data_IF_921070672962
#
_entry.id   IF_921070672962
#
_cell.length_a   1.000
_cell.length_b   1.000
_cell.length_c   1.000
_cell.angle_alpha   90.00
_cell.angle_beta   90.00
_cell.angle_gamma   90.00
#
_symmetry.space_group_name_H-M   'P 1'
#
loop_
_entity.id
_entity.type
_entity.pdbx_description
1 polymer ?
#
# COMPACT_ATOMS: atom_id res chain seq x y z
N UNK A 1 -17.34 4.26 20.36
CA UNK A 1 -17.84 5.27 19.88
C UNK A 1 -17.15 5.65 18.15
N UNK A 2 -17.83 6.15 17.10
CA UNK A 2 -17.68 6.27 15.68
C UNK A 2 -16.68 7.53 15.30
N UNK A 3 -16.23 6.68 14.51
CA UNK A 3 -15.08 8.24 14.13
C UNK A 3 -15.03 8.67 13.22
N UNK A 4 -14.60 9.70 11.85
CA UNK A 4 -14.81 10.11 11.36
C UNK A 4 -12.95 10.49 10.81
N UNK A 5 -12.40 9.26 10.08
CA UNK A 5 -11.30 9.31 9.73
C UNK A 5 -10.81 9.77 8.45
N UNK A 6 -9.81 10.90 8.51
CA UNK A 6 -9.18 11.62 7.13
C UNK A 6 -7.89 10.40 6.62
N UNK A 7 -7.95 9.96 5.30
CA UNK A 7 -6.85 9.41 4.74
C UNK A 7 -6.42 9.59 3.22
N UNK A 8 -5.76 9.52 2.64
CA UNK A 8 -5.36 9.67 1.07
C UNK A 8 -5.45 7.99 0.48
N UNK A 9 -5.61 8.59 -0.60
CA UNK A 9 -6.23 7.38 -1.65
C UNK A 9 -4.40 7.01 -1.71
N UNK A 10 -3.34 5.65 -0.93
CA UNK A 10 -2.31 5.58 -1.59
C UNK A 10 -2.32 4.08 -1.98
N UNK A 11 -2.80 3.41 -1.61
CA UNK A 11 -3.69 1.94 -2.08
C UNK A 11 -5.01 1.38 -1.24
N UNK A 12 -5.20 1.35 -2.40
CA UNK A 12 -7.22 0.93 -2.24
C UNK A 12 -7.13 -0.33 -1.66
N UNK A 13 -6.76 -1.92 -2.04
CA UNK A 13 -6.59 -2.90 -1.13
C UNK A 13 -6.37 -2.90 0.20
N UNK A 14 -5.25 -1.99 0.77
CA UNK A 14 -4.93 -1.63 2.40
C UNK A 14 -5.91 -0.90 2.91
N UNK A 15 -6.38 0.19 2.22
CA UNK A 15 -7.20 1.16 2.15
C UNK A 15 -9.14 0.24 2.69
N UNK A 16 -9.43 -0.96 1.77
CA UNK A 16 -10.46 -1.21 2.29
C UNK A 16 -10.24 -1.99 3.02
N UNK A 17 -9.39 -3.19 3.36
CA UNK A 17 -8.87 -3.36 5.12
C UNK A 17 -9.32 -2.72 6.22
N UNK A 18 -8.15 -1.37 6.33
CA UNK A 18 -8.57 -0.18 7.05
C UNK A 18 -9.95 -0.30 7.38
N UNK A 19 -10.93 0.61 6.29
CA UNK A 19 -12.06 0.29 6.44
C UNK A 19 -13.06 -0.60 7.24
N UNK A 20 -12.88 -1.62 7.62
CA UNK A 20 -13.45 -3.00 7.95
C UNK A 20 -13.78 -2.59 9.57
N UNK A 21 -12.73 -1.87 10.27
CA UNK A 21 -12.43 -1.58 11.60
C UNK A 21 -13.80 -0.77 12.28
N UNK A 22 -14.74 -0.28 11.10
CA UNK A 22 -16.42 -0.02 10.77
C UNK A 22 -16.46 1.26 11.44
N UNK A 23 -15.53 2.44 11.14
CA UNK A 23 -15.41 3.39 11.19
C UNK A 23 -15.88 4.18 9.65
N UNK A 24 -16.06 5.65 10.15
CA UNK A 24 -16.06 6.66 8.93
C UNK A 24 -14.87 7.22 8.22
N UNK A 25 -15.02 6.81 6.89
CA UNK A 25 -13.43 7.12 6.16
C UNK A 25 -14.08 8.22 5.01
N UNK A 26 -12.96 9.17 5.04
CA UNK A 26 -12.93 10.26 4.15
C UNK A 26 -11.97 10.27 3.37
N UNK A 27 -11.70 9.17 1.90
CA UNK A 27 -10.20 9.00 1.56
C UNK A 27 -10.30 10.42 0.49
N UNK A 28 -9.34 11.13 0.44
CA UNK A 28 -8.69 12.32 -0.16
C UNK A 28 -7.89 11.59 -1.93
N UNK A 29 -8.74 11.91 -2.72
CA UNK A 29 -8.65 11.74 -3.98
C UNK A 29 -7.68 12.79 -4.85
N UNK A 30 -7.10 12.60 -5.67
CA UNK A 30 -5.99 13.55 -6.07
C UNK A 30 -6.63 14.20 -7.52
N UNK A 31 -6.72 15.26 -7.46
CA UNK A 31 -8.15 15.45 -9.10
C UNK A 31 -6.87 14.82 -10.32
N UNK A 32 -5.23 15.02 -10.05
CA UNK A 32 -4.46 14.79 -11.16
C UNK A 32 -3.61 13.58 -10.52
N UNK A 33 -3.73 12.05 -11.29
CA UNK A 33 -2.92 10.75 -10.57
C UNK A 33 -1.91 11.00 -10.60
N UNK A 34 -0.46 11.32 -9.91
CA UNK A 34 0.96 11.46 -10.11
C UNK A 34 1.46 10.04 -9.35
N UNK A 35 2.37 9.66 -9.64
CA UNK A 35 2.85 8.27 -8.59
C UNK A 35 2.13 7.37 -8.20
N UNK A 36 2.22 7.11 -6.69
CA UNK A 36 1.25 6.60 -5.86
C UNK A 36 0.11 7.23 -6.00
N UNK A 37 -0.45 8.23 -5.93
CA UNK A 37 -1.55 9.30 -6.04
C UNK A 37 -2.38 9.29 -7.04
N UNK A 38 -3.36 8.17 -6.33
CA UNK A 38 -4.35 8.21 -7.76
C UNK A 38 -5.83 8.53 -7.47
N UNK A 39 -6.58 8.26 -8.29
CA UNK A 39 -8.00 8.03 -8.43
C UNK A 39 -8.40 6.24 -8.20
N UNK A 40 -9.75 6.46 -6.97
CA UNK A 40 -9.91 5.26 -6.73
C UNK A 40 -10.27 4.08 -7.59
N UNK A 41 -9.97 3.31 -8.54
CA UNK A 41 -10.10 2.36 -9.35
C UNK A 41 -11.29 1.64 -8.78
N UNK A 42 -12.38 1.52 -9.37
CA UNK A 42 -13.90 1.26 -8.66
C UNK A 42 -13.98 -0.03 -9.07
N UNK A 43 -13.38 -0.44 -10.50
CA UNK A 43 -13.03 -1.76 -11.72
C UNK A 43 -12.25 -2.52 -10.48
N UNK A 44 -11.33 -2.17 -9.87
CA UNK A 44 -10.38 -3.26 -9.21
C UNK A 44 -10.63 -3.25 -7.96
N UNK A 45 -11.83 -2.08 -7.01
CA UNK A 45 -12.21 -2.28 -6.00
C UNK A 45 -13.34 -1.66 -5.23
N UNK A 46 -14.33 -2.15 -5.34
CA UNK A 46 -15.81 -1.18 -4.76
C UNK A 46 -15.56 -0.30 -3.58
N UNK A 47 -16.13 0.30 -3.76
CA UNK A 47 -15.91 1.71 -3.02
C UNK A 47 -16.81 1.22 -1.94
N UNK A 48 -15.82 0.92 0.09
CA UNK A 48 -16.76 0.18 0.68
C UNK A 48 -17.82 1.63 1.02
N UNK A 49 -18.97 1.07 1.88
CA UNK A 49 -20.32 1.89 2.51
C UNK A 49 -19.60 2.53 2.97
N UNK A 50 -18.46 2.66 4.23
CA UNK A 50 -18.25 3.66 4.99
C UNK A 50 -17.19 4.05 4.25
N UNK A 51 -16.69 4.14 3.48
CA UNK A 51 -15.79 5.11 2.54
C UNK A 51 -16.63 6.11 1.78
N UNK A 52 -16.04 7.64 2.32
CA UNK A 52 -16.52 8.76 1.05
C UNK A 52 -15.34 9.06 0.51
N UNK A 53 -15.29 9.40 -0.52
CA UNK A 53 -14.01 9.73 -1.69
C UNK A 53 -14.33 11.06 -1.78
N UNK A 54 -13.41 12.36 -1.40
CA UNK A 54 -13.44 13.80 -1.05
C UNK A 54 -12.22 14.28 -1.89
N UNK A 55 -12.29 15.66 -2.35
CA UNK A 55 -11.11 16.40 -2.73
C UNK A 55 -10.52 17.03 -1.98
N UNK A 56 -9.23 17.41 -2.46
CA UNK A 56 -8.57 17.98 -1.58
C UNK A 56 -8.88 19.06 -0.59
N UNK A 57 -9.89 19.92 -1.68
CA UNK A 57 -10.26 21.34 -1.12
C UNK A 57 -11.56 20.91 0.14
N UNK A 58 -12.37 19.84 -0.26
CA UNK A 58 -13.45 19.21 1.19
C UNK A 58 -12.58 18.61 1.89
N UNK A 59 -11.59 17.99 2.01
CA UNK A 59 -11.30 17.79 2.92
C UNK A 59 -10.50 18.74 4.20
N UNK A 60 -9.91 19.86 3.25
CA UNK A 60 -9.33 20.76 3.98
C UNK A 60 -10.38 21.70 4.71
N UNK A 61 -11.60 21.60 3.89
CA UNK A 61 -13.38 22.56 4.53
C UNK A 61 -13.31 21.76 6.01
N UNK A 62 -13.35 20.41 5.21
CA UNK A 62 -13.87 19.22 6.90
C UNK A 62 -12.68 19.46 8.02
N UNK A 63 -11.69 19.83 7.64
CA UNK A 63 -10.69 20.18 8.91
C UNK A 63 -10.67 21.30 9.39
N UNK A 64 -10.84 22.38 8.74
CA UNK A 64 -11.33 23.65 9.29
C UNK A 64 -12.11 24.28 9.94
N UNK A 65 -13.58 22.86 9.97
CA UNK A 65 -14.53 22.83 10.51
C UNK A 65 -14.78 22.02 12.01
N UNK A 66 -13.44 21.58 11.74
CA UNK A 66 -13.36 20.28 12.69
C UNK A 66 -13.90 19.30 12.76
N UNK A 67 -14.77 18.79 11.74
CA UNK A 67 -15.52 17.38 11.75
C UNK A 67 -14.89 16.34 11.50
N UNK A 68 -13.15 16.36 11.46
CA UNK A 68 -12.28 15.35 11.23
C UNK A 68 -11.85 14.71 13.09
N UNK A 69 -11.89 13.74 13.28
CA UNK A 69 -11.30 13.20 14.57
C UNK A 69 -10.26 12.71 14.91
N UNK A 70 -9.70 12.10 13.54
CA UNK A 70 -8.42 11.70 13.18
C UNK A 70 -7.42 11.67 11.84
N UNK A 71 -6.21 12.00 11.68
CA UNK A 71 -5.45 11.17 10.78
C UNK A 71 -4.59 10.10 10.80
N UNK A 72 -4.74 9.14 9.79
CA UNK A 72 -3.90 8.06 9.19
C UNK A 72 -3.71 8.93 7.93
N UNK A 73 -2.11 9.13 8.04
CA UNK A 73 -1.10 9.64 6.70
C UNK A 73 -0.36 8.01 6.60
N UNK A 74 0.22 7.88 5.79
CA UNK A 74 0.68 6.47 4.86
C UNK A 74 2.20 7.10 4.27
N UNK A 75 2.38 8.24 4.60
CA UNK A 75 3.85 8.48 4.40
C UNK A 75 4.18 10.50 4.41
N UNK A 76 5.37 10.43 4.63
CA UNK A 76 5.79 11.85 5.45
C UNK A 76 4.92 13.13 4.13
N UNK A 77 4.82 12.86 3.12
CA UNK A 77 3.91 14.07 2.38
C UNK A 77 2.41 14.18 3.07
N UNK A 78 1.78 12.62 3.19
CA UNK A 78 0.14 13.16 3.68
C UNK A 78 0.54 14.14 5.14
N UNK A 79 1.34 13.54 6.16
CA UNK A 79 1.50 14.55 7.69
C UNK A 79 2.13 15.90 6.94
N UNK A 80 2.83 16.71 6.19
CA UNK A 80 3.02 17.64 5.70
C UNK A 80 1.50 18.62 5.21
N UNK A 81 0.67 18.00 4.40
CA UNK A 81 -0.86 18.68 4.01
C UNK A 81 -1.35 19.01 5.29
N UNK A 82 -1.27 17.94 6.55
CA UNK A 82 -2.11 17.66 7.64
C UNK A 82 -1.26 18.64 8.63
N UNK A 83 -0.26 19.33 8.81
CA UNK A 83 0.70 19.74 9.70
C UNK A 83 0.48 20.68 10.53
N UNK A 84 -0.14 21.42 10.38
CA UNK A 84 -0.97 23.04 11.28
C UNK A 84 -2.10 22.01 11.85
N UNK A 85 -2.85 21.18 11.65
CA UNK A 85 -4.05 21.12 12.13
C UNK A 85 -3.76 20.17 13.69
N UNK A 86 -4.26 20.87 14.75
CA UNK A 86 -3.84 20.23 15.94
C UNK A 86 -5.07 19.30 16.45
N UNK A 87 -5.33 18.11 15.86
CA UNK A 87 -5.91 16.41 15.82
C UNK A 87 -4.82 15.32 15.88
N UNK A 88 -5.53 14.19 16.56
CA UNK A 88 -4.89 13.00 16.92
C UNK A 88 -4.29 12.42 15.11
N UNK A 89 -2.99 12.52 14.90
CA UNK A 89 -2.48 11.98 13.26
C UNK A 89 -1.70 10.70 14.11
N UNK A 90 -1.79 9.50 12.73
CA UNK A 90 -1.11 8.66 13.48
C UNK A 90 -0.48 8.27 11.89
N UNK A 91 0.88 7.64 11.68
CA UNK A 91 1.05 8.07 10.77
C UNK A 91 1.93 5.83 10.45
N UNK A 92 1.48 5.28 9.53
CA UNK A 92 2.13 3.62 9.14
C UNK A 92 2.74 3.68 8.26
N UNK A 93 3.60 3.11 8.46
CA UNK A 93 5.39 3.31 7.36
C UNK A 93 5.32 1.93 7.16
N UNK A 94 5.26 1.59 5.98
CA UNK A 94 4.81 0.52 4.69
C UNK A 94 6.29 0.10 4.31
N UNK A 95 7.36 0.86 4.25
CA UNK A 95 8.35 0.39 4.11
C UNK A 95 9.52 0.71 4.85
N UNK A 96 10.70 0.06 4.07
CA UNK A 96 11.62 0.19 5.43
C UNK A 96 12.48 1.78 4.87
N UNK A 97 13.45 2.48 5.53
CA UNK A 97 14.17 3.42 5.33
C UNK A 97 14.79 3.77 4.59
N UNK A 98 15.73 2.51 4.53
CA UNK A 98 16.85 1.91 3.76
C UNK A 98 16.52 1.82 2.11
N UNK A 99 15.32 0.96 1.76
CA UNK A 99 14.28 0.74 0.78
C UNK A 99 14.19 2.88 -0.22
N UNK A 100 13.64 3.07 0.85
CA UNK A 100 13.29 4.49 0.50
C UNK A 100 14.36 5.19 0.00
N UNK A 101 15.13 4.96 0.84
CA UNK A 101 16.61 5.43 0.33
C UNK A 101 17.49 5.30 -0.97
N UNK A 102 16.88 3.95 -0.97
CA UNK A 102 17.97 3.53 -2.63
C UNK A 102 17.20 3.71 -3.09
N UNK A 103 15.96 3.50 -3.56
CA UNK A 103 14.80 3.59 -4.46
C UNK A 103 14.86 5.53 -5.15
N UNK A 104 15.46 6.38 -3.75
CA UNK A 104 15.81 7.74 -4.20
C UNK A 104 17.65 7.55 -4.67
N UNK A 105 17.91 6.84 -5.29
CA UNK A 105 19.63 6.51 -5.84
C UNK A 105 20.42 7.40 -4.70
N UNK A 106 19.92 6.86 -3.41
CA UNK A 106 20.84 7.29 -2.24
C UNK A 106 21.19 9.06 -1.99
N UNK A 107 20.82 9.76 -2.71
CA UNK A 107 20.68 11.51 -3.28
C UNK A 107 20.35 11.83 -1.47
N UNK A 108 20.07 11.37 -0.58
CA UNK A 108 19.82 11.85 0.78
C UNK A 108 20.17 11.06 1.53
N UNK A 109 21.42 11.35 2.89
CA UNK A 109 21.74 10.56 3.81
C UNK A 109 20.51 9.98 4.95
N UNK A 110 20.90 9.04 6.00
CA UNK A 110 20.03 8.54 6.68
C UNK A 110 19.65 9.55 7.79
N UNK A 111 20.79 10.06 8.29
CA UNK A 111 20.48 10.75 9.11
C UNK A 111 19.84 12.20 8.98
N UNK A 112 20.46 12.92 7.88
CA UNK A 112 19.50 14.36 7.46
C UNK A 112 18.36 14.07 6.86
N UNK A 113 17.94 12.89 6.65
CA UNK A 113 16.39 12.56 6.55
C UNK A 113 16.31 12.29 7.36
N UNK A 114 16.25 11.70 8.75
CA UNK A 114 15.43 11.70 9.77
C UNK A 114 15.93 12.74 10.62
N UNK A 115 16.78 13.88 10.52
CA UNK A 115 16.68 14.81 10.96
C UNK A 115 15.01 15.71 10.86
N UNK A 116 15.76 15.83 9.25
CA UNK A 116 14.29 16.60 8.25
C UNK A 116 12.69 16.55 9.47
N UNK A 117 12.81 14.90 8.72
CA UNK A 117 11.18 14.69 9.79
C UNK A 117 11.11 13.85 10.79
N UNK A 118 11.65 13.91 11.63
CA UNK A 118 11.12 14.11 13.07
C UNK A 118 10.46 14.85 14.04
N UNK A 119 11.10 16.45 13.23
CA UNK A 119 9.61 17.58 13.54
C UNK A 119 8.17 16.98 13.62
N UNK A 120 8.11 16.64 12.10
CA UNK A 120 6.78 16.80 11.80
C UNK A 120 6.38 15.38 12.46
N UNK A 121 7.26 14.43 12.90
CA UNK A 121 6.45 13.47 13.53
C UNK A 121 6.34 13.44 15.68
N UNK A 122 6.25 14.75 15.91
CA UNK A 122 6.08 15.18 17.12
C UNK A 122 4.90 15.06 17.42
N UNK A 123 3.91 14.24 18.37
CA UNK A 123 2.83 14.26 18.49
C UNK A 123 2.13 13.44 17.53
N UNK A 124 2.69 12.51 16.73
CA UNK A 124 2.20 11.55 15.84
C UNK A 124 2.52 10.34 16.30
N UNK A 125 1.42 9.23 16.45
CA UNK A 125 1.34 7.81 16.62
C UNK A 125 2.21 7.14 15.15
N UNK A 126 3.01 6.30 15.77
CA UNK A 126 3.98 5.97 14.83
C UNK A 126 3.33 4.28 14.74
N UNK A 127 2.84 4.25 13.93
CA UNK A 127 2.69 2.36 13.59
C UNK A 127 3.57 1.65 12.33
N UNK A 128 4.03 0.69 12.61
CA UNK A 128 4.97 -0.14 11.82
C UNK A 128 3.92 -1.48 11.26
N UNK A 129 3.99 -1.71 10.12
CA UNK A 129 3.24 -2.68 9.59
C UNK A 129 4.24 -4.04 9.40
N UNK A 130 5.75 -3.88 10.03
CA UNK A 130 6.25 -5.55 10.58
C UNK A 130 6.95 -4.88 11.33
N UNK A 131 7.74 -5.89 12.42
CA UNK A 131 8.80 -5.48 13.14
C UNK A 131 10.08 -4.86 12.67
N UNK A 132 10.64 -5.88 11.24
CA UNK A 132 12.02 -5.62 10.75
C UNK A 132 12.04 -4.26 9.86
N UNK A 133 10.46 -3.70 9.78
CA UNK A 133 10.25 -1.87 9.32
C UNK A 133 10.37 -0.91 10.45
N UNK A 134 9.66 -0.98 11.71
CA UNK A 134 10.11 -0.37 12.89
C UNK A 134 12.01 -0.16 12.86
N UNK A 135 12.50 -1.82 13.14
CA UNK A 135 13.84 -2.07 13.33
C UNK A 135 14.88 -0.93 12.61
N UNK A 136 14.41 -1.23 10.81
CA UNK A 136 14.98 -0.04 10.14
C UNK A 136 15.14 1.20 10.22
N UNK A 137 13.73 1.74 10.53
CA UNK A 137 13.58 3.05 10.55
C UNK A 137 14.00 3.44 12.27
N UNK A 138 14.96 3.17 12.98
CA UNK A 138 15.55 3.46 14.06
C UNK A 138 14.63 3.96 15.21
N UNK A 139 13.23 3.31 15.00
CA UNK A 139 12.10 4.10 16.20
C UNK A 139 11.24 3.50 16.85
N UNK A 140 10.79 4.65 17.95
CA UNK A 140 9.53 3.38 18.81
C UNK A 140 8.43 3.66 18.01
N UNK A 141 7.66 2.70 18.40
CA UNK A 141 6.13 2.86 18.00
C UNK A 141 5.61 1.35 17.74
N UNK A 142 4.35 1.40 17.67
CA UNK A 142 3.52 0.11 17.53
C UNK A 142 3.87 -0.88 16.36
N UNK A 143 3.99 -2.19 16.16
CA UNK A 143 3.77 -2.89 15.10
C UNK A 143 1.98 -3.43 15.22
N UNK A 144 1.96 -3.38 13.82
CA UNK A 144 0.37 -3.88 13.81
C UNK A 144 0.63 -5.10 12.48
N UNK A 145 0.29 -5.87 12.06
CA UNK A 145 0.47 -6.68 11.26
C UNK A 145 -0.88 -6.60 10.27
N UNK A 146 -0.84 -6.09 8.79
CA UNK A 146 -1.92 -6.01 8.10
C UNK A 146 -2.92 -7.48 8.16
N UNK A 147 -4.15 -7.11 8.51
CA UNK A 147 -4.44 -8.57 8.49
C UNK A 147 -5.57 -8.17 6.89
N UNK A 148 -6.04 -10.08 6.69
CA UNK A 148 -7.04 -9.77 5.66
C UNK A 148 -8.31 -10.60 6.22
N UNK A 149 -9.37 -10.15 5.29
CA UNK A 149 -10.77 -11.19 5.62
C UNK A 149 -10.52 -12.49 4.27
N UNK A 150 -10.45 -13.51 5.00
CA UNK A 150 -10.77 -14.86 4.32
C UNK A 150 -11.64 -14.50 2.96
N UNK A 151 -12.65 -14.16 3.97
CA UNK A 151 -14.24 -14.37 3.27
C UNK A 151 -14.59 -13.35 1.76
N UNK A 152 -13.21 -12.29 1.80
CA UNK A 152 -13.02 -11.44 0.35
C UNK A 152 -12.76 -12.28 -0.56
N UNK A 153 -12.06 -13.70 -0.86
CA UNK A 153 -11.24 -14.08 -1.57
C UNK A 153 -12.21 -15.50 -1.87
N UNK A 154 -12.79 -16.17 -1.40
CA UNK A 154 -13.43 -17.31 -1.75
C UNK A 154 -12.21 -18.79 -1.35
N UNK A 155 -12.64 -19.80 -1.68
CA UNK A 155 -11.94 -20.90 -2.07
C UNK A 155 -11.04 -21.47 -2.74
N UNK A 156 -9.70 -21.64 -2.51
CA UNK A 156 -8.54 -22.20 -3.47
C UNK A 156 -9.20 -23.51 -4.09
N UNK A 157 -8.53 -23.43 -5.56
CA UNK A 157 -9.03 -24.68 -6.42
C UNK A 157 -7.70 -25.12 -6.84
N UNK A 158 -6.86 -24.25 -7.50
CA UNK A 158 -5.74 -25.13 -8.22
C UNK A 158 -5.97 -25.86 -9.38
N UNK A 159 -7.10 -25.37 -10.09
CA UNK A 159 -6.99 -26.56 -11.43
C UNK A 159 -6.23 -26.17 -12.87
N UNK A 160 -5.68 -25.09 -12.81
CA UNK A 160 -4.98 -24.73 -13.84
C UNK A 160 -3.39 -24.74 -13.11
N UNK A 161 -2.81 -25.49 -13.96
CA UNK A 161 -1.18 -25.99 -14.15
C UNK A 161 -0.01 -24.74 -14.36
N UNK A 162 -0.22 -24.04 -13.49
CA UNK A 162 0.61 -22.33 -13.79
C UNK A 162 0.61 -21.63 -12.76
N UNK A 163 1.73 -21.36 -13.09
CA UNK A 163 2.49 -19.66 -12.12
C UNK A 163 1.92 -18.74 -11.77
N UNK A 164 1.27 -18.10 -10.94
CA UNK A 164 0.71 -16.47 -10.78
C UNK A 164 1.83 -15.63 -10.02
N UNK A 165 1.94 -14.42 -10.83
CA UNK A 165 2.57 -13.67 -10.41
C UNK A 165 2.09 -12.38 -10.14
N UNK A 166 1.69 -11.63 -9.27
CA UNK A 166 1.07 -10.45 -9.30
C UNK A 166 1.83 -9.12 -8.50
N UNK A 167 2.04 -7.91 -9.45
CA UNK A 167 2.61 -6.60 -9.10
C UNK A 167 2.31 -5.84 -9.97
N UNK A 168 3.06 -4.47 -9.52
CA UNK A 168 3.26 -3.58 -10.88
C UNK A 168 4.35 -3.06 -11.28
N UNK A 169 4.95 -3.14 -12.22
CA UNK A 169 6.08 -2.80 -12.33
C UNK A 169 7.42 -3.65 -12.01
N UNK A 170 6.92 -4.76 -11.98
CA UNK A 170 8.02 -6.19 -11.22
C UNK A 170 9.08 -5.94 -11.97
N UNK A 171 9.17 -5.32 -13.02
CA UNK A 171 10.95 -5.31 -13.55
C UNK A 171 11.37 -3.94 -13.36
N UNK A 172 10.89 -3.03 -13.08
CA UNK A 172 11.76 -1.38 -12.52
C UNK A 172 11.92 -1.64 -11.23
N UNK A 173 10.87 -2.45 -10.30
CA UNK A 173 11.01 -2.49 -9.32
C UNK A 173 12.13 -3.68 -8.65
N UNK A 174 12.87 -4.17 -9.58
CA UNK A 174 13.46 -5.78 -9.57
C UNK A 174 14.42 -5.64 -7.63
N UNK A 175 15.06 -4.66 -7.32
CA UNK A 175 15.71 -4.63 -6.28
C UNK A 175 14.30 -4.84 -5.16
N UNK A 176 13.15 -4.70 -4.84
CA UNK A 176 12.48 -5.06 -4.11
C UNK A 176 11.56 -6.36 -4.37
N UNK A 177 11.02 -6.12 -5.55
CA UNK A 177 10.19 -7.26 -6.71
C UNK A 177 10.73 -8.65 -6.53
N UNK A 178 12.01 -8.52 -6.85
CA UNK A 178 13.11 -9.98 -7.23
C UNK A 178 12.72 -10.35 -8.49
N UNK A 179 12.94 -9.36 -10.09
CA UNK A 179 12.00 -9.73 -11.24
C UNK A 179 13.08 -10.47 -11.21
N UNK A 180 14.41 -10.13 -11.35
CA UNK A 180 15.28 -11.28 -12.23
C UNK A 180 15.38 -13.13 -11.61
N UNK A 181 15.64 -12.63 -10.12
CA UNK A 181 15.48 -14.30 -9.46
C UNK A 181 13.91 -15.01 -10.11
N UNK A 182 12.91 -14.02 -10.00
CA UNK A 182 11.46 -14.66 -10.81
C UNK A 182 11.28 -15.15 -12.48
N UNK A 183 11.84 -14.52 -12.75
CA UNK A 183 12.33 -14.90 -14.18
C UNK A 183 12.95 -16.43 -14.27
N UNK A 184 14.10 -16.59 -13.23
CA UNK A 184 14.85 -17.53 -13.33
C UNK A 184 14.15 -19.11 -13.00
N UNK A 185 13.29 -18.56 -12.05
CA UNK A 185 12.25 -19.66 -11.82
C UNK A 185 11.31 -19.76 -12.64
N UNK A 186 10.43 -18.86 -13.39
CA UNK A 186 9.90 -19.07 -14.29
C UNK A 186 10.37 -19.72 -15.25
N UNK A 187 11.26 -20.09 -15.71
CA UNK A 187 12.16 -20.64 -16.75
C UNK A 187 11.66 -22.01 -17.52
N UNK A 188 10.37 -21.80 -18.34
CA UNK A 188 10.09 -23.17 -18.84
C UNK A 188 8.70 -23.65 -18.19
N UNK A 189 8.28 -22.61 -16.97
CA UNK A 189 6.88 -23.02 -16.29
C UNK A 189 5.84 -22.12 -16.74
N UNK A 190 4.53 -22.86 -17.42
CA UNK A 190 3.39 -21.73 -17.57
C UNK A 190 3.29 -20.78 -16.48
N UNK A 191 3.02 -19.74 -17.23
CA UNK A 191 2.66 -18.34 -16.18
C UNK A 191 1.84 -17.63 -16.50
N UNK A 192 1.38 -16.67 -15.44
CA UNK A 192 0.52 -15.80 -16.10
C UNK A 192 1.11 -14.36 -14.57
N UNK A 193 1.44 -13.28 -15.63
CA UNK A 193 1.60 -11.96 -14.47
C UNK A 193 0.62 -10.80 -14.77
N UNK A 194 0.19 -10.74 -13.37
CA UNK A 194 -1.04 -9.34 -13.54
C UNK A 194 -0.70 -8.09 -13.09
N UNK A 195 -1.11 -7.19 -13.33
CA UNK A 195 -0.43 -6.37 -13.06
C UNK A 195 -0.30 -5.05 -13.90
N UNK A 196 -0.03 -3.48 -13.79
CA UNK A 196 0.46 -3.54 -14.92
C UNK A 196 2.31 -3.39 -15.34
N UNK A 197 2.66 -4.08 -15.99
CA UNK A 197 4.19 -4.36 -16.16
C UNK A 197 4.58 -4.27 -17.91
N UNK A 198 4.44 -3.24 -18.29
CA UNK A 198 4.60 -2.90 -19.82
C UNK A 198 6.03 -3.51 -20.69
N UNK A 199 7.25 -3.72 -19.35
CA UNK A 199 8.27 -4.22 -20.31
C UNK A 199 8.33 -5.85 -19.57
N UNK A 200 7.39 -6.20 -19.19
CA UNK A 200 7.21 -8.08 -19.08
C UNK A 200 6.16 -8.25 -20.36
N UNK A 201 6.54 -9.26 -21.54
CA UNK A 201 6.10 -10.02 -22.67
C UNK A 201 4.99 -10.75 -21.80
N UNK A 202 3.57 -10.34 -22.19
CA UNK A 202 2.18 -11.63 -21.91
C UNK A 202 2.44 -10.67 -20.29
N UNK A 203 2.43 -9.84 -19.91
CA UNK A 203 1.95 -9.59 -18.54
C UNK A 203 0.23 -8.62 -19.33
N UNK A 204 -0.39 -8.66 -18.46
CA UNK A 204 -1.98 -8.18 -18.72
C UNK A 204 -2.20 -7.21 -17.33
N UNK A 205 -2.94 -6.48 -17.54
CA UNK A 205 -4.07 -6.12 -16.31
C UNK A 205 -4.96 -7.32 -16.39
N UNK A 206 -5.76 -7.23 -14.88
CA UNK A 206 -6.43 -8.10 -14.35
C UNK A 206 -7.85 -7.05 -15.21
N UNK A 207 -9.37 -7.64 -15.72
CA UNK A 207 -10.05 -7.03 -16.08
C UNK A 207 -10.60 -6.58 -15.12
N UNK A 208 -10.85 -6.65 -13.75
CA UNK A 208 -11.17 -6.05 -12.58
C UNK A 208 -11.09 -7.02 -11.35
N UNK A 209 -11.64 -6.84 -10.54
CA UNK A 209 -11.17 -7.46 -8.80
C UNK A 209 -11.56 -8.71 -8.89
N UNK A 210 -12.64 -9.60 -9.71
CA UNK A 210 -13.59 -11.00 -10.08
C UNK A 210 -12.17 -11.37 -10.69
N UNK A 211 -12.13 -11.17 -11.77
CA UNK A 211 -10.98 -11.56 -12.37
C UNK A 211 -9.85 -11.85 -11.44
N UNK A 212 -9.55 -10.77 -10.67
CA UNK A 212 -7.62 -11.09 -9.71
C UNK A 212 -8.35 -12.55 -8.92
N UNK A 213 -9.61 -12.43 -8.40
CA UNK A 213 -9.83 -13.63 -7.72
C UNK A 213 -9.77 -14.70 -8.25
N UNK A 214 -10.22 -14.96 -9.61
CA UNK A 214 -10.54 -15.89 -10.26
C UNK A 214 -9.12 -16.70 -10.41
N UNK A 215 -8.07 -15.56 -10.83
CA UNK A 215 -6.74 -15.73 -10.71
C UNK A 215 -6.00 -16.66 -9.80
N UNK A 216 -6.24 -16.07 -8.30
CA UNK A 216 -5.71 -16.99 -7.32
C UNK A 216 -6.50 -17.91 -6.85
N UNK A 217 -7.98 -17.98 -6.98
CA UNK A 217 -8.35 -19.38 -7.02
C UNK A 217 -7.85 -20.43 -7.66
N UNK A 218 -7.61 -19.78 -9.32
CA UNK A 218 -7.95 -21.36 -9.98
C UNK A 218 -6.40 -21.52 -10.18
N UNK A 219 -5.28 -20.76 -10.17
CA UNK A 219 -3.45 -21.32 -10.35
C UNK A 219 -2.77 -21.85 -9.15
N UNK A 220 -2.04 -22.22 -10.00
CA UNK A 220 -2.14 -23.32 -8.75
C UNK A 220 -1.02 -23.20 -8.12
N UNK A 221 -0.20 -22.06 -8.05
CA UNK A 221 0.98 -21.71 -7.33
C UNK A 221 0.89 -19.96 -7.75
N UNK A 222 1.31 -19.25 -6.30
CA UNK A 222 1.64 -18.22 -6.22
C UNK A 222 3.31 -17.82 -6.28
N UNK A 223 3.53 -17.13 -6.83
CA UNK A 223 5.20 -16.94 -6.65
C UNK A 223 5.06 -15.29 -6.14
N UNK A 224 5.84 -15.44 -5.46
CA UNK A 224 6.42 -14.30 -4.63
C UNK A 224 8.31 -14.10 -4.42
N UNK A 225 8.90 -12.72 -4.87
CA UNK A 225 10.48 -12.76 -4.71
C UNK A 225 10.72 -12.08 -4.24
N UNK A 226 10.99 -11.52 -2.70
CA UNK A 226 11.36 -10.24 -2.65
C UNK A 226 12.29 -10.13 -2.28
N UNK A 227 13.05 -9.64 -1.64
CA UNK A 227 14.60 -9.57 -1.13
C UNK A 227 14.25 -8.77 0.01
N UNK A 228 15.54 -9.49 1.21
CA UNK A 228 15.18 -9.47 2.72
C UNK A 228 15.60 -8.23 3.05
N UNK A 229 16.15 -7.80 2.34
CA UNK A 229 17.06 -6.82 2.48
C UNK A 229 16.34 -5.37 2.22
N UNK A 230 15.65 -5.17 1.30
CA UNK A 230 14.96 -4.12 0.37
C UNK A 230 13.79 -4.51 -0.13
N UNK A 231 12.64 -5.44 0.87
CA UNK A 231 11.43 -5.85 0.76
C UNK A 231 10.42 -4.75 0.18
N UNK A 232 9.70 -5.32 -0.34
CA UNK A 232 8.23 -4.59 -0.66
C UNK A 232 7.43 -4.37 0.40
N UNK A 233 6.33 -3.43 0.84
CA UNK A 233 5.15 -3.39 1.18
C UNK A 233 5.15 -4.80 1.99
N UNK A 234 4.18 -5.15 2.98
CA UNK A 234 3.33 -6.03 3.13
C UNK A 234 2.53 -6.51 2.14
N UNK A 235 3.00 -7.57 1.67
CA UNK A 235 2.24 -7.73 0.40
C UNK A 235 1.23 -8.59 0.33
N UNK A 236 0.37 -8.19 0.51
CA UNK A 236 -1.75 -8.47 0.39
C UNK A 236 -1.88 -9.91 -0.54
N UNK A 237 -0.99 -10.15 -1.33
CA UNK A 237 -1.70 -10.87 -2.79
C UNK A 237 -0.77 -12.33 -2.02
N UNK A 238 -0.08 -12.37 -0.98
CA UNK A 238 0.34 -13.21 0.11
C UNK A 238 -1.00 -13.78 1.03
N UNK A 239 -1.45 -13.04 1.60
CA UNK A 239 -2.57 -13.51 2.29
C UNK A 239 -3.86 -14.08 1.89
#
# INVERSE_FOLDING_TARGET
MHLKILSYNWHEPYLCLLSKIGHTFLIIEPEISEGNYRRWDKNMRPVPDNVILVSAKEAISQLDEGAIDLVIAHNIKDLVNIYEYSLPKIMVFHNKLSTEIKLGNNKVNREDYLNKINPLLVNVKKVFISASKRHDWGMTGDVILPGLDVNDYGGYRGDLSSVLRVGNLIKERDLMMGFTTSEDILSGLPSITLGLNPNILGARLSSGFDDLLEQYRSLRVYLHTTSNDYEDGYNLSLL
#
